data_IF_570506287257
#
_entry.id   IF_570506287257
#
_cell.length_a   1.000
_cell.length_b   1.000
_cell.length_c   1.000
_cell.angle_alpha   90.00
_cell.angle_beta   90.00
_cell.angle_gamma   90.00
#
_symmetry.space_group_name_H-M   'P 1'
#
loop_
_entity.id
_entity.type
_entity.pdbx_description
1 polymer ?
#
# COMPACT_ATOMS: atom_id res chain seq x y z
N UNK A 1 8.82 -3.21 29.88
CA UNK A 1 7.64 -3.36 29.93
C UNK A 1 7.35 -2.12 28.62
N UNK A 2 7.48 -2.75 27.31
CA UNK A 2 7.49 -1.86 25.56
C UNK A 2 5.35 -1.65 25.94
N UNK A 3 5.41 -0.12 26.28
CA UNK A 3 3.84 -0.07 25.95
C UNK A 3 4.04 0.26 24.78
N UNK A 4 3.33 -0.89 23.46
CA UNK A 4 2.90 -0.59 22.23
C UNK A 4 1.92 0.72 21.99
N UNK A 5 2.16 1.77 21.08
CA UNK A 5 1.44 2.71 20.96
C UNK A 5 0.38 2.48 20.19
N UNK A 6 -0.55 1.79 20.53
CA UNK A 6 -2.13 1.39 19.69
C UNK A 6 -2.97 2.25 19.94
N UNK A 7 -2.74 3.87 20.21
CA UNK A 7 -4.13 4.29 20.68
C UNK A 7 -4.46 5.29 19.43
N UNK A 8 -4.20 6.00 18.07
CA UNK A 8 -4.74 6.25 17.73
C UNK A 8 -5.30 5.29 16.32
N UNK A 9 -4.70 4.45 15.88
CA UNK A 9 -5.22 3.34 15.07
C UNK A 9 -6.58 2.81 15.49
N UNK A 10 -6.33 2.22 16.47
CA UNK A 10 -7.71 1.68 16.99
C UNK A 10 -9.10 2.92 17.32
N UNK A 11 -9.01 4.30 17.50
CA UNK A 11 -9.91 5.16 17.59
C UNK A 11 -10.34 5.40 16.16
N UNK A 12 -9.57 5.52 14.78
CA UNK A 12 -10.23 5.82 14.02
C UNK A 12 -11.16 4.07 13.35
N UNK A 13 -10.98 3.16 13.74
CA UNK A 13 -11.50 1.90 12.77
C UNK A 13 -12.47 1.40 13.93
N UNK A 14 -12.53 1.80 15.21
CA UNK A 14 -13.51 1.72 16.43
C UNK A 14 -14.89 2.65 15.73
N UNK A 15 -14.26 3.69 15.11
CA UNK A 15 -15.50 5.09 14.84
C UNK A 15 -16.00 4.51 13.73
N UNK A 16 -15.70 3.69 12.83
CA UNK A 16 -15.63 3.17 11.47
C UNK A 16 -16.66 1.69 11.91
N UNK A 17 -16.11 1.11 12.83
CA UNK A 17 -17.05 -0.26 13.13
C UNK A 17 -18.24 -0.06 13.83
N UNK A 18 -18.71 1.56 14.32
CA UNK A 18 -19.57 1.80 14.97
C UNK A 18 -20.34 2.04 13.64
N UNK A 19 -19.41 3.32 13.03
CA UNK A 19 -20.78 3.37 11.94
C UNK A 19 -21.28 2.84 10.75
N UNK A 20 -20.48 1.55 10.66
CA UNK A 20 -21.10 0.47 9.77
C UNK A 20 -22.73 -0.47 10.67
N UNK A 21 -22.57 -0.26 11.72
CA UNK A 21 -23.56 -0.90 12.76
C UNK A 21 -24.92 -0.46 12.53
N UNK A 22 -24.69 1.23 12.36
CA UNK A 22 -26.11 1.69 12.15
C UNK A 22 -27.42 1.63 10.96
N UNK A 23 -26.88 1.61 10.32
CA UNK A 23 -27.18 1.18 8.83
C UNK A 23 -28.76 -0.01 8.68
N UNK A 24 -29.77 0.71 8.77
CA UNK A 24 -31.02 -0.17 8.75
C UNK A 24 -32.30 0.19 7.84
N UNK A 25 -31.65 -0.70 6.76
CA UNK A 25 -33.06 -1.07 5.45
C UNK A 25 -32.20 -1.70 4.11
N UNK A 26 -32.49 -2.92 4.35
CA UNK A 26 -32.82 -3.85 3.52
C UNK A 26 -32.47 -5.57 3.69
N UNK A 27 -33.22 -6.23 4.83
CA UNK A 27 -32.95 -7.02 6.07
C UNK A 27 -32.49 -8.34 6.27
N UNK A 28 -31.67 -8.54 4.40
CA UNK A 28 -31.75 -10.04 3.87
C UNK A 28 -29.79 -10.17 3.70
N UNK A 29 -29.34 -9.40 2.31
CA UNK A 29 -28.07 -9.62 2.02
C UNK A 29 -27.71 -8.33 2.75
N UNK A 30 -28.01 -7.40 2.91
CA UNK A 30 -26.95 -6.33 3.44
C UNK A 30 -26.63 -6.34 4.67
N UNK A 31 -27.26 -6.84 5.36
CA UNK A 31 -27.39 -7.50 7.11
C UNK A 31 -25.92 -8.82 7.20
N UNK A 32 -25.44 -9.25 5.58
CA UNK A 32 -25.00 -10.24 5.88
C UNK A 32 -23.49 -9.63 5.17
N UNK A 33 -23.48 -8.94 4.38
CA UNK A 33 -22.75 -7.99 4.19
C UNK A 33 -21.67 -7.40 4.92
N UNK A 34 -22.28 -6.23 5.89
CA UNK A 34 -22.20 -5.44 6.82
C UNK A 34 -22.06 -6.22 7.75
N UNK A 35 -21.76 -7.42 8.59
CA UNK A 35 -21.48 -8.49 9.10
C UNK A 35 -20.17 -8.97 8.79
N UNK A 36 -19.95 -9.13 7.39
CA UNK A 36 -18.79 -9.96 7.09
C UNK A 36 -17.74 -8.91 6.92
N UNK A 37 -18.17 -7.31 6.43
CA UNK A 37 -17.13 -6.41 6.74
C UNK A 37 -17.09 -5.73 7.72
N UNK A 38 -17.31 -6.30 8.89
CA UNK A 38 -17.32 -6.03 10.66
C UNK A 38 -16.24 -6.93 10.70
N UNK A 39 -16.54 -8.26 10.45
CA UNK A 39 -15.79 -9.29 10.75
C UNK A 39 -14.05 -9.10 10.24
N UNK A 40 -14.22 -8.63 8.78
CA UNK A 40 -12.75 -8.12 8.34
C UNK A 40 -12.09 -7.31 8.63
N UNK A 41 -12.89 -5.99 9.31
CA UNK A 41 -12.10 -4.90 9.94
C UNK A 41 -11.70 -4.92 11.43
N UNK A 42 -12.29 -6.60 12.03
CA UNK A 42 -11.66 -7.02 13.21
C UNK A 42 -10.80 -7.93 13.46
N UNK A 43 -10.93 -8.81 12.41
CA UNK A 43 -9.37 -9.24 12.16
C UNK A 43 -8.61 -8.72 11.29
N UNK A 44 -8.54 -7.46 10.36
CA UNK A 44 -7.57 -6.87 10.01
C UNK A 44 -7.00 -6.18 11.09
N UNK A 45 -7.67 -5.39 12.35
CA UNK A 45 -7.06 -4.79 13.38
C UNK A 45 -6.24 -5.79 14.47
N UNK A 46 -6.62 -6.97 14.40
CA UNK A 46 -6.06 -7.87 15.49
C UNK A 46 -4.72 -8.63 14.66
N UNK A 47 -4.73 -8.51 13.58
CA UNK A 47 -3.57 -9.10 12.70
C UNK A 47 -2.78 -7.71 12.28
N UNK A 48 -3.11 -6.79 11.79
CA UNK A 48 -1.63 -5.66 11.73
C UNK A 48 -2.25 -5.32 10.47
N UNK A 49 -3.62 -5.53 9.79
CA UNK A 49 -3.44 -5.71 7.81
C UNK A 49 -3.19 -7.10 7.43
N UNK A 50 -3.17 -7.84 8.19
CA UNK A 50 -2.35 -9.45 7.99
C UNK A 50 -0.95 -9.47 8.12
N UNK A 51 -0.14 -8.49 8.89
CA UNK A 51 1.42 -8.36 8.44
C UNK A 51 1.76 -9.47 9.80
N UNK A 52 1.23 -9.99 10.80
CA UNK A 52 1.15 -10.73 11.94
C UNK A 52 0.25 -12.04 11.98
N UNK A 53 -0.49 -12.04 10.96
CA UNK A 53 -1.47 -12.96 11.31
C UNK A 53 -0.98 -14.51 10.52
N UNK A 54 -1.46 -15.19 11.38
CA UNK A 54 -1.32 -17.12 12.16
C UNK A 54 -1.97 -17.76 10.56
N UNK A 55 -1.58 -18.24 10.38
CA UNK A 55 -1.98 -19.69 9.27
C UNK A 55 -3.06 -20.02 9.39
N UNK A 56 -4.03 -19.58 10.40
CA UNK A 56 -5.44 -19.97 10.62
C UNK A 56 -6.24 -18.69 10.47
N UNK A 57 -5.58 -17.05 10.81
CA UNK A 57 -6.26 -16.00 11.12
C UNK A 57 -6.03 -15.58 9.29
N UNK A 58 -5.01 -15.99 8.49
CA UNK A 58 -5.00 -15.69 6.90
C UNK A 58 -5.67 -16.70 6.33
N UNK A 59 -6.35 -17.74 6.77
CA UNK A 59 -7.15 -18.56 5.55
C UNK A 59 -8.57 -18.04 6.06
N UNK A 60 -9.03 -17.68 7.39
CA UNK A 60 -9.84 -16.88 7.83
C UNK A 60 -10.22 -15.61 6.80
N UNK A 61 -9.17 -14.87 7.10
CA UNK A 61 -8.90 -13.57 6.55
C UNK A 61 -9.58 -13.64 4.57
N UNK A 62 -8.71 -15.13 4.06
CA UNK A 62 -8.60 -15.41 2.61
C UNK A 62 -10.52 -15.53 2.51
N UNK A 63 -11.14 -16.48 3.43
CA UNK A 63 -12.33 -17.13 3.06
C UNK A 63 -13.57 -15.77 3.55
N UNK A 64 -13.73 -15.03 4.20
CA UNK A 64 -13.99 -13.65 4.22
C UNK A 64 -13.86 -12.83 3.11
N UNK A 65 -12.67 -12.47 2.51
CA UNK A 65 -12.40 -11.64 1.41
C UNK A 65 -13.04 -11.96 -0.26
N UNK A 66 -13.37 -13.84 -0.18
CA UNK A 66 -13.60 -14.57 -0.98
C UNK A 66 -15.18 -14.49 -0.80
N UNK A 67 -15.69 -14.73 0.22
CA UNK A 67 -17.09 -14.23 0.65
C UNK A 67 -17.78 -12.82 0.51
N UNK A 68 -16.79 -11.65 0.38
CA UNK A 68 -16.88 -10.21 -0.09
C UNK A 68 -17.25 -10.36 -1.11
N UNK A 69 -16.43 -11.34 -1.95
CA UNK A 69 -16.77 -11.26 -3.59
C UNK A 69 -17.49 -11.82 -4.23
N UNK A 70 -18.01 -12.92 -3.98
CA UNK A 70 -19.13 -13.70 -4.04
C UNK A 70 -20.26 -12.90 -4.08
N UNK A 71 -20.25 -12.29 -2.83
CA UNK A 71 -21.85 -11.60 -2.87
C UNK A 71 -21.67 -10.05 -3.44
N UNK A 72 -20.26 -9.52 -3.68
CA UNK A 72 -20.14 -8.39 -4.74
C UNK A 72 -20.81 -8.96 -5.73
N UNK A 73 -20.48 -10.08 -6.69
CA UNK A 73 -21.20 -10.35 -8.13
C UNK A 73 -22.68 -11.06 -7.66
N UNK A 74 -22.79 -11.19 -6.31
CA UNK A 74 -24.01 -11.46 -6.92
C UNK A 74 -25.29 -10.48 -6.65
N UNK A 75 -24.93 -9.38 -6.09
CA UNK A 75 -25.77 -7.86 -5.92
C UNK A 75 -25.66 -7.26 -7.12
N UNK A 76 -24.66 -7.31 -7.57
CA UNK A 76 -24.45 -6.88 -9.26
C UNK A 76 -25.53 -7.12 -10.41
N UNK A 77 -26.69 -8.43 -10.04
CA UNK A 77 -27.07 -8.87 -11.32
C UNK A 77 -28.56 -8.21 -10.32
N UNK A 78 -28.53 -7.12 -9.35
CA UNK A 78 -29.94 -6.82 -8.95
C UNK A 78 -29.55 -5.28 -9.23
N UNK A 79 -28.37 -4.58 -9.28
CA UNK A 79 -28.29 -3.19 -9.38
C UNK A 79 -27.26 -2.90 -10.23
N UNK A 80 -27.38 -2.38 -11.56
CA UNK A 80 -26.89 -1.96 -12.72
C UNK A 80 -26.42 -0.19 -12.16
N UNK A 81 -25.44 -0.10 -11.05
CA UNK A 81 -25.05 0.88 -10.34
C UNK A 81 -23.31 0.70 -10.98
N UNK A 82 -23.06 1.93 -11.87
CA UNK A 82 -21.82 2.37 -11.99
C UNK A 82 -20.39 3.27 -11.20
N UNK A 83 -20.66 1.96 -9.66
CA UNK A 83 -19.55 2.46 -8.76
C UNK A 83 -18.38 2.35 -9.92
N UNK A 84 -17.46 4.17 -9.20
CA UNK A 84 -16.07 4.40 -9.90
C UNK A 84 -15.62 3.76 -8.71
N UNK A 85 -14.07 3.09 -9.46
CA UNK A 85 -12.72 3.14 -8.74
C UNK A 85 -12.00 3.98 -8.50
N UNK A 86 -12.90 5.31 -8.80
CA UNK A 86 -11.73 6.43 -8.50
C UNK A 86 -11.97 7.41 -6.86
N UNK A 87 -11.02 7.84 -6.73
CA UNK A 87 -11.16 7.83 -4.73
C UNK A 87 -9.89 7.83 -3.70
N UNK A 88 -9.57 7.60 -2.71
CA UNK A 88 -8.40 7.12 -2.06
C UNK A 88 -9.28 6.14 -1.50
N UNK A 89 -7.93 5.14 -1.47
CA UNK A 89 -8.61 3.72 -1.03
C UNK A 89 -7.34 3.64 0.00
N UNK A 90 -7.44 3.19 1.87
CA UNK A 90 -6.48 2.95 2.60
C UNK A 90 -6.56 1.35 2.86
N UNK A 91 -5.69 0.63 3.05
CA UNK A 91 -5.26 -0.15 3.08
C UNK A 91 -5.80 -0.92 4.41
N UNK A 92 -6.97 -1.92 4.27
CA UNK A 92 -6.97 -2.59 5.98
C UNK A 92 -6.95 -3.86 5.49
N UNK A 93 -7.02 -4.70 4.70
CA UNK A 93 -5.92 -6.27 4.62
C UNK A 93 -5.62 -6.81 3.49
N UNK A 94 -4.06 -7.88 3.80
CA UNK A 94 -3.50 -8.86 2.94
C UNK A 94 -3.27 -9.78 3.24
N UNK A 95 -3.28 -11.02 2.58
CA UNK A 95 -2.34 -11.70 2.51
C UNK A 95 -0.50 -12.05 3.18
N UNK A 96 -0.37 -10.36 2.25
CA UNK A 96 1.15 -10.77 1.97
C UNK A 96 1.68 -9.22 2.75
N UNK A 97 2.92 -8.40 3.04
CA UNK A 97 3.54 -7.44 3.18
C UNK A 97 2.06 -6.08 2.70
N UNK A 98 2.48 -5.47 3.84
CA UNK A 98 1.35 -4.00 2.97
C UNK A 98 1.75 -3.22 2.15
N UNK A 99 3.48 -3.17 2.56
CA UNK A 99 4.06 -2.13 0.98
C UNK A 99 4.09 -2.74 -0.12
N UNK A 100 3.74 -4.18 -0.07
CA UNK A 100 3.68 -4.77 -1.79
C UNK A 100 2.29 -3.91 -2.42
N UNK A 101 1.45 -3.56 -1.74
CA UNK A 101 0.56 -2.92 -2.60
C UNK A 101 1.17 -1.68 -2.95
N UNK A 102 2.39 -1.24 -3.23
CA UNK A 102 2.65 -0.44 -4.36
C UNK A 102 2.84 -0.92 -5.47
N UNK A 103 2.68 0.39 -6.44
CA UNK A 103 2.61 0.04 -7.59
C UNK A 103 4.28 -0.43 -8.39
N UNK A 104 5.28 0.27 -7.70
CA UNK A 104 6.43 -0.23 -7.53
C UNK A 104 6.72 -1.55 -7.46
N UNK A 105 6.14 -2.48 -6.33
CA UNK A 105 6.29 -3.34 -5.96
C UNK A 105 5.51 -4.76 -6.51
N UNK A 106 4.24 -4.27 -6.78
CA UNK A 106 3.42 -4.53 -7.80
C UNK A 106 3.93 -5.27 -9.17
N UNK A 107 4.29 -3.88 -9.95
CA UNK A 107 5.55 -4.45 -11.30
C UNK A 107 6.40 -5.02 -11.30
N UNK A 108 7.55 -4.98 -10.33
CA UNK A 108 9.20 -5.88 -9.49
C UNK A 108 8.20 -7.23 -9.74
N UNK A 109 7.45 -6.92 -9.04
CA UNK A 109 6.81 -8.87 -8.78
C UNK A 109 6.45 -9.28 -10.05
N UNK A 110 5.38 -8.97 -10.88
CA UNK A 110 5.05 -9.46 -11.90
C UNK A 110 6.06 -9.42 -13.12
N UNK A 111 7.22 -8.62 -12.81
CA UNK A 111 8.64 -8.91 -13.69
C UNK A 111 9.36 -9.90 -13.36
N UNK A 112 9.57 -10.21 -11.98
CA UNK A 112 10.18 -11.23 -11.55
C UNK A 112 10.20 -12.53 -11.35
N UNK A 113 8.32 -12.22 -11.59
CA UNK A 113 7.77 -13.54 -11.92
C UNK A 113 7.88 -14.36 -13.62
N UNK A 114 7.79 -13.34 -14.28
CA UNK A 114 7.35 -13.43 -15.75
C UNK A 114 8.87 -14.03 -16.45
N UNK A 115 10.39 -13.93 -15.63
CA UNK A 115 11.49 -13.63 -15.06
C UNK A 115 12.34 -15.02 -14.94
N UNK A 116 11.66 -15.27 -13.78
CA UNK A 116 12.36 -15.99 -13.35
C UNK A 116 11.78 -17.87 -13.04
N UNK A 117 10.70 -17.69 -12.18
CA UNK A 117 9.29 -18.57 -12.11
C UNK A 117 8.63 -18.39 -10.73
N UNK A 118 7.55 -18.90 -11.09
CA UNK A 118 6.45 -18.67 -9.74
C UNK A 118 6.91 -18.99 -8.25
N UNK A 119 6.67 -17.94 -7.98
CA UNK A 119 6.70 -17.48 -6.40
C UNK A 119 8.17 -16.67 -6.25
N UNK A 120 9.02 -16.58 -6.92
CA UNK A 120 10.58 -15.98 -6.90
C UNK A 120 10.64 -15.08 -6.55
N UNK A 121 9.22 -13.96 -6.38
CA UNK A 121 8.98 -12.29 -6.04
C UNK A 121 9.10 -12.69 -4.46
N UNK A 122 7.80 -13.78 -4.13
CA UNK A 122 7.88 -13.88 -2.83
C UNK A 122 8.52 -14.08 -1.97
N UNK A 123 9.75 -15.05 -2.28
CA UNK A 123 10.64 -15.11 -1.40
C UNK A 123 11.65 -13.86 -1.72
N UNK A 124 12.05 -13.62 -2.67
CA UNK A 124 12.99 -12.52 -2.57
C UNK A 124 12.21 -11.29 -1.94
N UNK A 125 10.95 -10.83 -1.90
CA UNK A 125 10.21 -9.78 -1.04
C UNK A 125 10.28 -10.25 0.25
N UNK A 126 9.95 -11.37 0.63
CA UNK A 126 9.67 -11.44 1.89
C UNK A 126 11.91 -11.77 2.75
N UNK A 127 12.88 -11.67 2.15
CA UNK A 127 14.27 -11.46 2.44
C UNK A 127 13.81 -10.01 2.63
N UNK A 128 13.30 -8.97 1.27
CA UNK A 128 13.84 -7.54 1.88
C UNK A 128 13.56 -7.17 3.10
N UNK A 129 11.87 -7.88 3.20
CA UNK A 129 11.47 -7.02 4.53
C UNK A 129 12.48 -7.82 5.63
N UNK A 130 12.99 -9.19 5.87
CA UNK A 130 13.81 -9.62 7.01
C UNK A 130 15.04 -8.81 6.94
N UNK A 131 15.81 -7.92 5.83
CA UNK A 131 16.53 -7.14 5.44
C UNK A 131 16.15 -5.43 6.06
N UNK A 132 15.20 -5.15 5.84
CA UNK A 132 14.43 -4.25 6.63
C UNK A 132 13.71 -4.50 7.69
N UNK A 133 14.01 -5.38 8.65
CA UNK A 133 13.27 -4.93 9.77
C UNK A 133 13.78 -4.01 10.51
N UNK A 134 14.18 -3.71 10.72
CA UNK A 134 14.61 -2.50 11.35
C UNK A 134 12.88 -0.87 10.64
N UNK A 135 12.88 -1.44 9.80
CA UNK A 135 11.82 -0.65 9.14
C UNK A 135 10.31 -1.13 9.49
N UNK A 136 9.14 -0.30 9.66
CA UNK A 136 7.89 -0.27 10.14
C UNK A 136 7.02 0.65 9.16
N UNK A 137 6.36 -0.38 8.58
CA UNK A 137 5.19 -0.10 7.35
C UNK A 137 3.75 0.27 8.12
N UNK A 138 3.52 1.33 8.47
CA UNK A 138 2.84 1.93 8.78
C UNK A 138 1.27 2.30 8.56
N UNK A 139 1.17 2.83 7.34
CA UNK A 139 0.03 3.01 6.55
C UNK A 139 0.49 3.25 4.79
N UNK A 140 -0.80 2.59 4.09
CA UNK A 140 -0.43 1.85 2.78
C UNK A 140 -1.74 2.65 2.05
N UNK A 141 -2.02 3.25 1.16
CA UNK A 141 -3.31 3.59 0.72
C UNK A 141 -3.29 3.40 -1.08
N UNK A 142 -3.87 3.91 -1.76
CA UNK A 142 -4.56 3.71 -3.06
C UNK A 142 -4.83 5.57 -3.53
N UNK A 143 -4.10 6.21 -4.20
CA UNK A 143 -4.83 7.57 -4.75
C UNK A 143 -5.27 7.16 -6.00
N UNK A 144 -6.76 6.95 -6.49
CA UNK A 144 -7.04 6.44 -8.37
C UNK A 144 -7.67 7.60 -8.52
N UNK A 145 -6.92 8.01 -9.81
CA UNK A 145 -7.86 9.59 -10.19
C UNK A 145 -7.38 9.26 -11.42
N UNK A 146 -8.29 9.80 -12.81
CA UNK A 146 -8.39 10.00 -13.64
C UNK A 146 -7.36 9.09 -14.73
N UNK A 147 -7.13 7.75 -14.60
CA UNK A 147 -6.58 6.67 -14.89
C UNK A 147 -4.75 6.63 -14.60
N UNK A 148 -5.13 6.91 -13.19
CA UNK A 148 -3.59 7.86 -12.66
C UNK A 148 -3.84 6.43 -11.19
N UNK A 149 -2.86 5.61 -10.35
CA UNK A 149 -2.61 5.34 -9.31
C UNK A 149 -1.53 5.37 -9.20
N UNK A 150 -1.46 6.14 -7.55
CA UNK A 150 -0.54 6.78 -6.70
C UNK A 150 -0.59 6.38 -5.21
N UNK A 151 0.57 5.39 -5.18
CA UNK A 151 0.58 4.35 -4.29
C UNK A 151 1.16 5.12 -2.88
N UNK A 152 0.61 5.44 -1.71
CA UNK A 152 1.04 5.43 -0.54
C UNK A 152 1.68 5.21 0.85
N UNK A 153 2.59 5.20 0.65
CA UNK A 153 3.64 3.84 1.83
C UNK A 153 3.92 4.68 2.24
N UNK A 154 3.14 4.90 4.11
CA UNK A 154 3.73 5.57 4.94
C UNK A 154 4.85 4.40 5.45
N UNK A 155 6.54 4.76 5.75
CA UNK A 155 7.32 4.07 6.49
C UNK A 155 8.17 4.88 7.42
N UNK A 156 8.23 3.98 8.76
CA UNK A 156 9.25 4.63 9.55
C UNK A 156 10.08 3.80 9.79
N UNK A 157 11.36 4.11 9.53
CA UNK A 157 13.04 3.46 9.60
C UNK A 157 13.58 3.72 10.84
N UNK A 158 13.18 2.51 12.10
CA UNK A 158 14.19 3.09 13.14
C UNK A 158 16.10 2.82 13.10
N UNK A 159 16.38 3.44 13.62
CA UNK A 159 18.17 3.72 13.08
C UNK A 159 19.04 3.00 13.81
N UNK A 160 19.97 2.96 13.09
CA UNK A 160 21.47 1.99 13.64
C UNK A 160 21.62 1.89 15.32
N UNK A 161 21.88 0.15 15.52
CA UNK A 161 21.78 0.36 16.69
C UNK A 161 23.02 1.33 17.37
N UNK A 162 22.66 1.85 19.03
CA UNK A 162 23.30 2.84 19.76
C UNK A 162 23.17 4.53 19.20
N UNK A 163 22.30 4.50 18.54
CA UNK A 163 21.91 6.21 17.86
C UNK A 163 20.05 6.13 18.64
N UNK A 164 19.16 6.64 19.12
CA UNK A 164 18.33 6.80 18.97
C UNK A 164 17.33 7.55 17.68
N UNK A 165 17.69 7.77 16.92
CA UNK A 165 16.97 7.94 15.06
C UNK A 165 16.18 7.49 14.80
N UNK A 166 15.18 8.11 14.26
CA UNK A 166 14.00 7.58 13.39
C UNK A 166 13.90 7.65 12.23
N UNK A 167 13.81 7.85 10.95
CA UNK A 167 13.34 8.49 10.07
C UNK A 167 11.59 7.81 9.79
N UNK A 168 11.20 9.21 9.15
CA UNK A 168 10.04 8.61 8.94
C UNK A 168 9.61 9.66 7.30
N UNK A 169 8.72 8.74 6.59
CA UNK A 169 8.33 9.71 5.45
C UNK A 169 7.12 8.69 4.61
N UNK A 170 7.19 9.28 3.42
CA UNK A 170 6.13 8.52 2.95
C UNK A 170 6.61 8.63 1.19
N UNK A 171 6.57 7.03 0.75
CA UNK A 171 7.28 6.72 -0.27
C UNK A 171 5.56 6.84 -1.33
N UNK A 172 5.90 7.50 -2.22
CA UNK A 172 4.50 7.34 -3.24
C UNK A 172 5.34 6.90 -4.69
N UNK A 173 4.46 5.80 -5.04
CA UNK A 173 4.91 5.20 -6.15
C UNK A 173 3.60 5.37 -7.35
N UNK A 174 4.09 6.14 -8.61
CA UNK A 174 2.48 6.72 -9.44
C UNK A 174 2.87 5.60 -10.67
N UNK A 175 1.94 5.50 -11.13
CA UNK A 175 1.71 4.55 -12.23
C UNK A 175 -0.32 4.69 -12.75
N UNK A 176 0.33 4.96 -14.48
CA UNK A 176 -0.86 4.64 -15.40
C UNK A 176 -1.64 3.53 -15.42
N UNK A 177 -2.90 3.67 -15.07
CA UNK A 177 -3.83 2.43 -15.21
C UNK A 177 -4.66 2.83 -16.46
N UNK A 178 -4.63 1.19 -16.99
CA UNK A 178 -5.75 1.06 -17.80
C UNK A 178 -6.56 -0.22 -17.54
N UNK A 179 -8.12 0.29 -18.14
CA UNK A 179 -8.93 -0.76 -18.36
C UNK A 179 -8.92 -2.09 -19.67
N UNK A 180 -8.50 -3.37 -18.94
CA UNK A 180 -8.12 -4.54 -20.01
C UNK A 180 -9.62 -5.08 -20.52
N UNK A 181 -10.51 -4.70 -20.05
CA UNK A 181 -12.09 -5.22 -19.94
C UNK A 181 -13.20 -3.78 -20.77
N UNK A 182 -13.62 -4.47 -21.77
CA UNK A 182 -14.62 -3.71 -22.42
C UNK A 182 -15.43 -2.78 -21.26
N UNK A 183 -15.94 -1.91 -21.79
CA UNK A 183 -16.79 -0.56 -21.03
C UNK A 183 -18.56 -1.61 -20.80
N UNK A 184 -18.30 -3.04 -20.24
CA UNK A 184 -19.05 -3.91 -19.80
C UNK A 184 -19.07 -4.05 -18.41
N UNK A 185 -20.16 -3.10 -17.17
CA UNK A 185 -20.42 -2.83 -16.02
C UNK A 185 -20.48 -4.67 -15.51
N UNK A 186 -18.92 -5.18 -14.80
CA UNK A 186 -18.41 -5.64 -13.94
C UNK A 186 -17.86 -5.45 -12.70
N UNK A 187 -18.41 -6.04 -11.84
CA UNK A 187 -18.20 -6.09 -10.19
C UNK A 187 -16.23 -6.15 -10.37
N UNK A 188 -15.70 -7.19 -11.09
CA UNK A 188 -15.13 -7.48 -11.38
C UNK A 188 -14.24 -7.09 -12.69
N UNK A 189 -13.06 -5.69 -12.35
CA UNK A 189 -12.58 -5.39 -13.70
C UNK A 189 -10.89 -5.46 -13.91
N UNK A 190 -10.70 -6.32 -15.22
CA UNK A 190 -9.13 -6.24 -14.82
C UNK A 190 -7.95 -4.91 -15.29
N UNK A 191 -7.56 -4.52 -14.85
CA UNK A 191 -6.38 -3.36 -15.03
C UNK A 191 -5.02 -3.63 -15.16
N UNK A 192 -4.86 -2.97 -16.27
CA UNK A 192 -3.07 -2.76 -16.47
C UNK A 192 -2.50 -1.76 -15.90
N UNK A 193 -1.94 -1.95 -14.68
CA UNK A 193 -0.66 -1.02 -14.20
C UNK A 193 0.66 -1.12 -14.79
N UNK A 194 0.92 0.72 -14.53
CA UNK A 194 2.24 0.90 -16.01
C UNK A 194 3.17 1.65 -14.77
N UNK A 195 4.42 1.66 -14.15
CA UNK A 195 4.51 2.20 -13.13
C UNK A 195 5.67 2.85 -14.08
N UNK A 196 5.68 5.05 -13.54
CA UNK A 196 6.15 5.58 -14.12
C UNK A 196 7.12 6.44 -13.07
N UNK A 197 7.18 6.66 -12.29
CA UNK A 197 8.26 6.80 -10.85
C UNK A 197 7.30 6.78 -9.73
N UNK A 198 8.48 7.12 -8.90
CA UNK A 198 8.57 6.76 -7.11
C UNK A 198 9.20 8.39 -6.52
N UNK A 199 8.65 8.88 -5.87
CA UNK A 199 8.74 9.79 -5.10
C UNK A 199 8.62 9.42 -3.06
N UNK A 200 9.41 10.59 -2.35
CA UNK A 200 9.54 10.27 -0.86
C UNK A 200 9.39 11.87 -0.10
N UNK A 201 7.99 11.72 0.24
CA UNK A 201 7.39 13.16 1.04
C UNK A 201 7.56 12.70 2.13
N UNK A 202 7.57 14.05 2.61
CA UNK A 202 7.07 13.76 4.03
C UNK A 202 8.20 13.70 4.90
N UNK A 203 9.42 13.83 4.73
CA UNK A 203 10.37 13.18 5.44
C UNK A 203 11.21 13.66 6.45
N UNK A 204 10.95 13.44 7.60
CA UNK A 204 10.98 13.66 9.08
C UNK A 204 12.40 12.99 9.71
N UNK A 205 13.23 13.28 10.07
CA UNK A 205 14.06 12.42 10.93
C UNK A 205 13.71 13.11 12.75
N UNK A 206 13.40 11.77 13.43
CA UNK A 206 13.35 11.80 15.05
C UNK A 206 14.34 11.18 15.48
N UNK A 207 14.61 12.02 16.76
CA UNK A 207 15.78 12.03 17.23
C UNK A 207 15.87 11.62 18.63
N UNK A 208 16.34 10.95 19.60
CA UNK A 208 16.28 11.09 20.93
C UNK A 208 17.59 11.79 21.49
N UNK A 209 17.98 12.79 22.39
CA UNK A 209 19.16 12.82 22.98
C UNK A 209 18.75 12.69 24.49
N UNK A 210 20.27 12.20 25.17
CA UNK A 210 20.14 12.03 26.39
C UNK A 210 20.20 13.46 27.01
N UNK A 211 19.33 13.73 28.06
CA UNK A 211 19.30 15.29 28.98
C UNK A 211 19.45 14.35 30.30
N UNK A 212 20.15 15.72 31.29
CA UNK A 212 19.69 15.05 32.36
C UNK A 212 18.55 14.68 32.96
N UNK A 213 17.15 15.11 32.72
CA UNK A 213 16.06 14.74 32.52
C UNK A 213 15.06 12.91 32.08
N UNK A 214 16.31 12.73 31.26
CA UNK A 214 15.99 11.58 30.16
C UNK A 214 16.36 11.70 29.40
N UNK A 215 15.67 11.16 28.50
CA UNK A 215 15.47 11.02 26.80
C UNK A 215 14.59 12.03 26.39
N UNK A 216 14.89 12.89 25.61
CA UNK A 216 13.64 14.28 24.49
C UNK A 216 13.58 13.71 23.21
N UNK A 217 12.34 13.52 22.65
CA UNK A 217 12.40 13.32 21.54
C UNK A 217 12.26 14.77 20.65
N UNK A 218 13.65 15.19 19.34
CA UNK A 218 13.50 15.97 18.36
C UNK A 218 13.11 15.66 17.35
N UNK A 219 12.48 16.74 16.78
CA UNK A 219 11.72 16.38 15.22
C UNK A 219 12.77 17.40 14.73
N UNK A 220 13.17 17.32 13.30
CA UNK A 220 13.83 17.75 12.14
C UNK A 220 13.43 17.82 10.78
N UNK A 221 12.95 18.35 10.18
CA UNK A 221 12.34 18.31 8.67
C UNK A 221 13.15 18.81 8.22
N UNK A 222 14.33 19.93 8.01
CA UNK A 222 15.17 20.84 7.66
C UNK A 222 16.14 19.78 6.80
N UNK A 223 16.92 18.57 8.01
CA UNK A 223 17.76 17.81 7.42
C UNK A 223 17.71 16.99 6.36
N UNK A 224 16.72 16.46 5.87
CA UNK A 224 16.10 15.81 4.89
C UNK A 224 15.46 16.45 3.60
N UNK A 225 15.54 17.67 4.00
CA UNK A 225 14.48 18.91 2.26
C UNK A 225 15.41 18.22 1.37
N UNK A 226 16.71 17.82 1.15
CA UNK A 226 17.30 17.47 0.15
C UNK A 226 16.98 16.37 -0.70
N UNK A 227 15.90 15.17 -0.13
CA UNK A 227 15.82 13.84 -0.86
C UNK A 227 14.26 14.31 -0.80
N UNK A 228 13.19 15.54 -0.22
CA UNK A 228 11.71 14.94 -0.10
C UNK A 228 11.71 15.87 -1.43
N UNK A 229 10.53 14.80 -1.86
CA UNK A 229 9.58 15.30 -3.19
C UNK A 229 10.62 15.06 -4.28
N UNK A 230 11.70 14.25 -4.60
CA UNK A 230 13.23 14.19 -5.66
C UNK A 230 12.27 13.09 -6.06
N UNK A 231 12.11 13.32 -7.78
CA UNK A 231 11.24 11.91 -8.54
C UNK A 231 12.35 11.50 -9.18
N UNK A 232 12.09 9.97 -8.51
CA UNK A 232 13.43 8.94 -9.04
C UNK A 232 12.02 8.37 -10.28
N UNK A 233 12.75 8.31 -12.22
CA UNK A 233 11.78 8.06 -13.36
C UNK A 233 11.89 6.38 -12.88
N UNK A 234 11.18 5.60 -12.02
CA UNK A 234 11.56 4.52 -11.56
C UNK A 234 11.36 3.46 -12.71
N UNK A 235 9.90 3.81 -13.39
CA UNK A 235 9.73 3.10 -14.60
C UNK A 235 10.50 3.42 -15.67
N UNK A 236 11.41 4.38 -16.05
CA UNK A 236 12.33 4.12 -16.98
C UNK A 236 13.81 3.69 -17.02
N UNK A 237 13.87 3.79 -15.61
CA UNK A 237 14.86 2.64 -14.97
C UNK A 237 15.36 1.22 -15.02
N UNK A 238 13.68 1.06 -14.61
CA UNK A 238 13.32 -0.67 -14.72
C UNK A 238 13.32 -0.49 -16.51
N UNK A 239 12.34 0.09 -17.14
CA UNK A 239 12.50 0.14 -18.41
C UNK A 239 14.23 -0.23 -19.28
N UNK A 240 14.65 0.33 -19.20
CA UNK A 240 16.32 0.56 -19.29
C UNK A 240 17.50 -0.81 -18.54
N UNK A 241 16.66 -1.36 -17.61
CA UNK A 241 17.67 -2.27 -16.72
C UNK A 241 16.89 -3.54 -17.60
N UNK A 242 15.82 -3.97 -17.74
CA UNK A 242 14.80 -5.18 -17.88
C UNK A 242 14.65 -4.77 -19.16
N UNK A 243 14.88 -4.40 -20.13
CA UNK A 243 14.25 -4.28 -21.58
C UNK A 243 12.80 -4.06 -21.98
N UNK A 244 11.87 -3.66 -21.04
CA UNK A 244 10.20 -3.97 -20.87
C UNK A 244 9.92 -2.74 -19.63
N UNK A 245 8.80 -2.20 -20.54
CA UNK A 245 8.00 -1.17 -19.73
C UNK A 245 7.56 -2.52 -18.18
N UNK A 246 7.78 -1.85 -16.35
CA UNK A 246 7.15 -2.43 -15.58
C UNK A 246 5.91 -2.54 -15.42
N UNK A 247 5.32 -3.16 -15.60
CA UNK A 247 3.39 -3.59 -15.34
C UNK A 247 3.46 -4.64 -14.67
N UNK A 248 1.94 -4.98 -14.42
CA UNK A 248 1.29 -5.50 -13.48
C UNK A 248 0.08 -5.52 -13.74
N UNK A 249 -0.76 -6.39 -13.76
CA UNK A 249 -2.10 -6.76 -13.90
C UNK A 249 -2.79 -6.48 -12.04
N UNK A 250 -4.30 -6.04 -12.38
CA UNK A 250 -4.97 -6.27 -11.18
C UNK A 250 -6.32 -6.81 -11.47
N UNK A 251 -6.46 -7.80 -10.36
CA UNK A 251 -8.41 -8.11 -10.68
C UNK A 251 -8.86 -6.81 -9.77
N UNK A 252 -9.76 -6.08 -10.25
CA UNK A 252 -10.27 -5.29 -8.68
C UNK A 252 -11.93 -5.12 -8.78
N UNK A 253 -12.16 -5.46 -7.40
CA UNK A 253 -13.40 -6.37 -7.42
C UNK A 253 -14.14 -4.80 -6.45
N UNK A 254 -15.26 -4.30 -6.86
CA UNK A 254 -16.00 -3.39 -5.46
C UNK A 254 -16.72 -3.98 -4.94
N UNK A 255 -16.95 -3.55 -3.53
CA UNK A 255 -17.94 -4.30 -2.82
C UNK A 255 -18.84 -3.04 -1.91
N UNK A 256 -20.06 -2.71 -2.25
CA UNK A 256 -20.37 -1.71 -2.35
C UNK A 256 -19.97 -0.78 -2.88
N UNK A 257 -19.83 0.69 -2.00
CA UNK A 257 -18.98 1.89 -2.39
C UNK A 257 -17.55 1.92 -1.78
N UNK A 258 -17.75 1.25 -0.89
CA UNK A 258 -16.68 1.39 0.35
C UNK A 258 -15.01 0.63 0.14
N UNK A 259 -15.52 -0.30 -0.20
CA UNK A 259 -14.67 -1.70 -0.19
C UNK A 259 -14.55 -1.90 -1.56
N UNK A 260 -12.38 -1.82 -1.69
CA UNK A 260 -12.20 -2.18 -2.60
C UNK A 260 -11.42 -3.27 -2.61
N UNK A 261 -10.87 -4.56 -3.25
CA UNK A 261 -10.36 -5.69 -3.40
C UNK A 261 -9.60 -5.88 -4.33
N UNK A 262 -8.35 -5.60 -4.85
CA UNK A 262 -6.98 -5.90 -5.53
C UNK A 262 -6.85 -7.33 -5.66
N UNK A 263 -6.76 -8.44 -6.63
CA UNK A 263 -5.94 -9.35 -6.24
C UNK A 263 -5.49 -9.35 -7.73
N UNK A 264 -4.05 -9.78 -7.75
CA UNK A 264 -3.03 -9.85 -8.32
C UNK A 264 -2.75 -10.97 -8.93
N UNK A 265 -2.71 -11.82 -10.55
CA UNK A 265 -2.80 -12.95 -10.85
C UNK A 265 -1.49 -13.46 -10.99
N UNK A 266 -0.49 -12.32 -10.94
CA UNK A 266 0.97 -12.87 -11.42
C UNK A 266 1.92 -12.84 -10.24
N UNK A 267 1.47 -12.58 -8.82
CA UNK A 267 2.17 -12.83 -7.76
C UNK A 267 2.02 -14.12 -7.18
N UNK A 268 0.77 -14.58 -7.10
CA UNK A 268 -0.11 -15.74 -6.23
C UNK A 268 -1.00 -15.75 -6.71
N UNK A 269 -2.02 -17.02 -6.76
CA UNK A 269 -3.30 -17.08 -7.59
C UNK A 269 -4.55 -16.38 -6.73
N UNK A 270 -4.08 -16.16 -4.96
CA UNK A 270 -5.13 -16.04 -3.86
C UNK A 270 -4.61 -14.79 -3.00
N UNK A 271 -3.37 -14.01 -3.80
CA UNK A 271 -2.80 -12.44 -3.51
C UNK A 271 -3.81 -11.35 -3.26
N UNK A 272 -3.92 -11.10 -2.39
CA UNK A 272 -4.97 -10.16 -2.09
C UNK A 272 -4.99 -8.54 -1.50
N UNK A 273 -5.21 -7.34 -1.43
CA UNK A 273 -5.11 -6.21 -1.03
C UNK A 273 -6.74 -5.83 -0.97
N UNK A 274 -7.21 -5.55 0.53
CA UNK A 274 -8.52 -5.09 0.38
C UNK A 274 -7.91 -3.78 1.52
N UNK A 275 -8.99 -2.85 0.64
CA UNK A 275 -9.04 -1.62 1.18
C UNK A 275 -9.87 -0.67 1.87
N UNK A 276 -9.79 0.05 2.14
CA UNK A 276 -11.91 1.32 2.53
C UNK A 276 -11.60 2.39 1.98
N UNK A 277 -12.25 2.45 1.23
CA UNK A 277 -12.57 3.83 0.96
C UNK A 277 -12.40 5.19 2.15
N UNK A 278 -11.67 6.01 1.97
CA UNK A 278 -11.47 7.61 2.57
C UNK A 278 -11.35 8.42 2.16
N UNK A 279 -12.31 9.32 3.05
CA UNK A 279 -12.48 10.68 2.15
C UNK A 279 -10.99 11.51 2.59
N UNK A 280 -10.09 11.76 1.31
CA UNK A 280 -9.33 12.63 1.33
C UNK A 280 -9.28 13.69 2.32
N UNK A 281 -10.29 14.55 2.49
CA UNK A 281 -10.25 15.86 3.54
C UNK A 281 -9.49 15.38 5.03
N UNK A 282 -10.48 13.92 5.53
CA UNK A 282 -10.83 13.60 6.70
C UNK A 282 -9.38 12.65 6.81
N UNK A 283 -8.84 12.59 5.44
CA UNK A 283 -6.93 11.22 5.65
C UNK A 283 -5.95 11.94 5.68
N UNK A 284 -5.11 11.43 6.80
CA UNK A 284 -3.54 11.67 6.85
C UNK A 284 -2.82 11.81 5.42
N UNK A 285 -3.74 11.69 4.25
CA UNK A 285 -3.60 11.20 3.26
C UNK A 285 -3.51 12.79 2.38
N UNK A 286 -4.35 13.77 3.04
CA UNK A 286 -4.71 14.77 2.13
C UNK A 286 -3.51 15.95 1.94
N UNK A 287 -3.13 16.25 2.58
CA UNK A 287 -1.89 17.28 2.95
C UNK A 287 -0.62 16.51 1.79
N UNK A 288 -0.48 14.95 2.21
CA UNK A 288 0.64 14.26 1.26
C UNK A 288 0.15 14.83 -0.49
N UNK A 289 -1.31 14.35 -0.75
CA UNK A 289 -1.68 14.75 -2.16
C UNK A 289 -1.59 16.18 -2.22
N UNK A 290 -1.91 17.31 -1.18
CA UNK A 290 -1.61 18.43 -2.15
C UNK A 290 -0.25 18.90 -2.16
N UNK A 291 0.68 18.31 -1.36
CA UNK A 291 2.30 18.36 -1.67
C UNK A 291 2.80 17.90 -3.23
N UNK A 292 1.95 16.70 -3.09
CA UNK A 292 2.08 16.41 -4.73
C UNK A 292 2.25 17.29 -5.61
N UNK A 293 0.41 17.40 -5.76
CA UNK A 293 -0.09 18.20 -6.68
C UNK A 293 -0.05 19.29 -7.13
N UNK A 294 0.92 20.34 -5.48
CA UNK A 294 1.56 21.86 -5.98
C UNK A 294 2.85 21.14 -6.74
N UNK A 295 3.50 20.43 -6.65
CA UNK A 295 4.74 19.73 -7.69
C UNK A 295 4.33 19.59 -8.51
N UNK A 296 3.52 18.86 -9.36
CA UNK A 296 3.07 18.59 -10.58
C UNK A 296 3.12 19.77 -11.02
N UNK A 297 2.31 21.07 -10.53
CA UNK A 297 1.98 22.06 -10.88
C UNK A 297 2.92 23.04 -11.07
N UNK A 298 4.55 22.61 -10.42
CA UNK A 298 5.49 23.74 -10.07
C UNK A 298 6.40 23.30 -11.55
N UNK A 299 6.30 21.83 -11.85
CA UNK A 299 7.00 21.45 -12.63
C UNK A 299 8.24 20.24 -12.07
N UNK A 300 8.50 18.78 -12.29
CA UNK A 300 9.30 18.41 -11.39
C UNK A 300 10.96 18.38 -11.71
N UNK A 301 11.63 18.55 -10.44
CA UNK A 301 12.97 18.11 -10.66
C UNK A 301 13.58 16.72 -10.42
N UNK A 302 13.81 16.56 -11.68
CA UNK A 302 14.27 14.84 -11.57
C UNK A 302 15.78 14.96 -11.09
N UNK A 303 15.83 14.18 -10.25
CA UNK A 303 17.13 13.67 -9.36
C UNK A 303 17.58 12.48 -9.32
N UNK A 304 18.74 12.88 -9.69
CA UNK A 304 19.44 10.56 -9.58
C UNK A 304 19.79 10.62 -8.12
N UNK A 305 20.17 11.97 -7.59
CA UNK A 305 20.53 11.35 -6.25
C UNK A 305 19.14 10.80 -5.50
N UNK A 306 18.14 11.97 -5.50
CA UNK A 306 16.84 11.40 -5.02
C UNK A 306 16.03 9.78 -5.65
N UNK A 307 16.77 9.51 -6.77
CA UNK A 307 16.65 8.13 -7.56
C UNK A 307 17.35 7.21 -6.46
N UNK A 308 18.44 7.26 -6.54
CA UNK A 308 19.38 6.50 -5.32
C UNK A 308 19.07 6.69 -4.30
N UNK A 309 18.59 7.64 -3.23
CA UNK A 309 17.80 7.27 -2.17
C UNK A 309 16.65 6.58 -2.18
N UNK A 310 15.46 6.57 -2.93
CA UNK A 310 14.19 6.07 -3.50
C UNK A 310 14.80 4.16 -3.12
N UNK A 311 15.63 4.19 -4.31
CA UNK A 311 16.10 2.75 -4.57
C UNK A 311 17.07 2.57 -3.75
N UNK A 312 17.63 3.61 -2.59
CA UNK A 312 18.58 2.94 -1.68
C UNK A 312 17.72 2.62 -0.05
N UNK A 313 16.59 2.80 -0.37
CA UNK A 313 15.69 2.48 0.94
C UNK A 313 15.41 0.86 0.28
N UNK A 314 15.68 0.63 -1.20
CA UNK A 314 15.16 -0.82 -1.80
C UNK A 314 16.39 -1.37 -2.11
N UNK A 315 17.75 -1.05 -1.27
CA UNK A 315 18.84 -1.55 -1.70
C UNK A 315 19.29 -3.09 -1.11
N UNK A 316 18.44 -3.76 -0.42
CA UNK A 316 18.48 -5.30 -0.28
C UNK A 316 18.31 -6.04 -1.41
N UNK A 317 17.85 -5.33 -2.43
CA UNK A 317 17.78 -6.13 -4.05
C UNK A 317 19.11 -6.21 -5.10
N UNK A 318 19.99 -5.11 -4.84
CA UNK A 318 21.11 -5.19 -5.39
C UNK A 318 22.49 -5.55 -5.11
N UNK A 319 22.32 -5.35 -3.67
CA UNK A 319 23.81 -5.72 -2.76
C UNK A 319 24.03 -7.11 -2.69
N UNK A 320 23.36 -8.13 -3.34
CA UNK A 320 23.89 -9.48 -3.73
C UNK A 320 24.54 -10.27 -5.11
N UNK A 321 24.55 -9.13 -5.89
CA UNK A 321 24.74 -9.43 -7.56
C UNK A 321 26.02 -8.91 -7.48
N UNK A 322 26.80 -8.19 -6.55
CA UNK A 322 27.69 -7.85 -6.36
C UNK A 322 28.95 -8.13 -5.22
N UNK A 323 28.71 -9.13 -4.95
CA UNK A 323 29.42 -10.31 -4.11
C UNK A 323 29.03 -12.08 -5.07
N UNK A 324 30.09 -11.89 -5.83
CA UNK A 324 30.34 -12.69 -6.62
C UNK A 324 31.12 -14.23 -5.95
N UNK A 325 30.09 -14.93 -5.06
CA UNK A 325 30.38 -16.13 -4.40
C UNK A 325 29.58 -17.19 -5.24
N UNK A 326 29.84 -18.39 -6.10
CA UNK A 326 29.53 -19.32 -6.82
C UNK A 326 30.63 -20.24 -5.91
#
# INVERSE_FOLDING_TARGET
>A
MVRFTLVPIIMVLIDRVVALSTGAGSAGSSAGLEAAKTALLRTALVTGRGAWARPAERRALSELVSSLEDEARSTELSELGTASVDGTWELIASDLEPFRASAFFLALASRVESDLRRGASTAALSVHRLATSASEVERTAWNIEGGTLKSLVQLKVGSVPSLPLALEGVVVSSASMRSLDAPTSSVSSKWEITLTDTSVHRNRLKYGLPQESGLTPFENDSWLKFISGQVAPSGEIFSSALGKSPTAILDITLVGEDVLIARVPDLDKDSYFVFLKSDLESSPWGDVMDEIDERDKEGQSRSLLGSAAALGMLNPFFSRRARGEM
#
